data_IF_736331363936
#
_entry.id   IF_736331363936
#
_cell.length_a   1.000
_cell.length_b   1.000
_cell.length_c   1.000
_cell.angle_alpha   90.00
_cell.angle_beta   90.00
_cell.angle_gamma   90.00
#
_symmetry.space_group_name_H-M   'P 1'
#
loop_
_entity.id
_entity.type
_entity.pdbx_description
1 polymer ?
#
# COMPACT_ATOMS: atom_id res chain seq x y z
N UNK A 1 20.21 -2.74 2.22
CA UNK A 1 20.21 -1.89 2.23
C UNK A 1 20.48 -0.97 0.92
N UNK A 2 20.08 -0.64 -0.15
CA UNK A 2 20.70 0.75 -0.36
C UNK A 2 20.15 1.51 -0.57
N UNK A 3 21.27 2.38 0.38
CA UNK A 3 20.87 3.92 0.62
C UNK A 3 20.77 4.49 -0.66
N UNK A 4 19.79 6.03 -0.62
CA UNK A 4 20.20 6.64 -1.24
C UNK A 4 21.47 7.22 -1.81
N UNK A 5 22.28 7.49 -2.73
CA UNK A 5 23.48 7.47 -3.26
C UNK A 5 23.58 9.57 -3.58
N UNK A 6 22.29 9.62 -3.65
CA UNK A 6 22.32 11.30 -4.05
C UNK A 6 20.69 12.30 -2.76
N UNK A 7 21.22 12.62 -1.86
CA UNK A 7 20.64 13.16 -1.01
C UNK A 7 20.23 14.68 -1.67
N UNK A 8 19.96 14.43 -2.57
CA UNK A 8 19.54 16.12 -3.31
C UNK A 8 18.46 16.73 -2.84
N UNK A 9 18.20 18.09 -3.38
CA UNK A 9 16.47 19.06 -3.44
C UNK A 9 15.41 18.05 -3.67
N UNK A 10 15.58 17.27 -4.78
CA UNK A 10 14.90 16.37 -5.45
C UNK A 10 14.21 15.17 -4.90
N UNK A 11 15.00 14.60 -3.97
CA UNK A 11 15.07 13.46 -3.49
C UNK A 11 14.04 13.83 -2.08
N UNK A 12 14.80 15.35 -1.93
CA UNK A 12 13.56 16.01 -0.32
C UNK A 12 12.19 16.26 -0.91
N UNK A 13 12.11 16.65 -1.97
CA UNK A 13 10.55 17.25 -2.50
C UNK A 13 9.81 15.87 -2.66
N UNK A 14 10.27 14.96 -3.29
CA UNK A 14 9.71 13.49 -3.49
C UNK A 14 9.15 12.82 -2.03
N UNK A 15 10.17 12.85 -1.51
CA UNK A 15 10.26 12.36 0.39
C UNK A 15 9.10 12.77 1.05
N UNK A 16 8.84 14.38 1.11
CA UNK A 16 8.10 14.77 1.51
C UNK A 16 6.23 14.91 1.16
N UNK A 17 6.54 14.40 -0.40
CA UNK A 17 4.99 14.10 -0.74
C UNK A 17 4.82 12.96 -0.54
N UNK A 18 5.48 11.91 -0.44
CA UNK A 18 5.34 10.08 0.48
C UNK A 18 4.82 10.60 1.34
N UNK A 19 5.23 11.15 2.31
CA UNK A 19 5.36 11.34 4.41
C UNK A 19 3.66 12.21 4.02
N UNK A 20 3.74 13.39 3.28
CA UNK A 20 1.78 14.19 3.52
C UNK A 20 1.15 12.86 2.67
N UNK A 21 1.44 12.35 1.86
CA UNK A 21 0.24 11.23 1.32
C UNK A 21 0.71 10.05 2.52
N UNK A 22 0.89 9.88 3.50
CA UNK A 22 0.94 8.70 4.25
C UNK A 22 1.29 7.08 3.56
N UNK A 23 2.14 7.26 2.72
CA UNK A 23 2.17 6.31 1.13
C UNK A 23 3.06 5.19 1.75
N UNK A 24 4.53 5.87 2.59
CA UNK A 24 5.10 4.89 2.83
C UNK A 24 5.55 5.09 4.18
N UNK A 25 4.98 5.91 5.23
CA UNK A 25 5.46 6.72 6.34
C UNK A 25 4.17 6.75 7.13
N UNK A 26 4.09 6.16 8.02
CA UNK A 26 2.50 5.37 8.93
C UNK A 26 1.87 6.65 9.75
N UNK A 27 2.80 7.54 10.07
CA UNK A 27 2.94 8.46 11.50
C UNK A 27 2.64 10.16 10.41
N UNK A 28 1.86 11.00 10.51
CA UNK A 28 1.72 11.93 10.07
C UNK A 28 3.10 12.86 9.85
N UNK A 29 2.93 14.01 8.74
CA UNK A 29 4.04 15.03 8.39
C UNK A 29 4.48 15.88 9.29
N UNK A 30 3.30 16.10 10.50
CA UNK A 30 3.91 16.32 11.61
C UNK A 30 4.77 15.99 12.71
N UNK A 31 4.36 14.76 12.75
CA UNK A 31 5.45 13.90 13.43
C UNK A 31 7.22 13.61 13.09
N UNK A 32 7.05 13.53 11.83
CA UNK A 32 8.27 13.83 11.16
C UNK A 32 8.72 14.87 10.96
N UNK A 33 8.12 15.71 11.13
CA UNK A 33 8.83 17.22 10.96
C UNK A 33 9.08 17.64 12.00
N UNK A 34 8.74 17.23 13.41
CA UNK A 34 8.90 17.33 15.00
C UNK A 34 10.54 16.64 15.09
N UNK A 35 10.25 15.50 14.50
CA UNK A 35 11.58 14.62 14.78
C UNK A 35 12.99 15.29 13.89
N UNK A 36 12.83 15.84 12.85
CA UNK A 36 13.45 16.50 12.34
C UNK A 36 14.14 17.64 12.76
N UNK A 37 13.15 18.35 13.34
CA UNK A 37 14.07 19.35 14.01
C UNK A 37 14.49 19.58 15.39
N UNK A 38 14.28 18.75 15.77
CA UNK A 38 14.76 17.38 17.23
C UNK A 38 16.02 17.16 16.60
N UNK A 39 16.15 16.20 15.29
CA UNK A 39 17.61 16.32 15.06
C UNK A 39 18.56 17.04 14.72
N UNK A 40 17.81 17.89 13.82
CA UNK A 40 19.14 19.79 13.50
C UNK A 40 19.38 20.47 14.49
N UNK A 41 18.23 19.89 15.76
CA UNK A 41 18.58 21.43 16.86
C UNK A 41 19.53 20.77 18.03
N UNK A 42 20.15 19.34 17.73
CA UNK A 42 20.78 18.55 18.65
C UNK A 42 22.47 18.63 17.86
N UNK A 43 23.15 19.07 19.30
CA UNK A 43 24.27 19.18 18.83
C UNK A 43 25.59 17.91 18.55
N UNK A 44 24.73 16.87 18.43
CA UNK A 44 24.99 15.40 18.24
C UNK A 44 24.97 14.71 16.67
N UNK A 45 25.63 14.09 16.37
CA UNK A 45 25.32 13.06 15.22
C UNK A 45 24.19 12.51 14.79
N UNK A 46 23.44 13.08 13.44
CA UNK A 46 22.55 12.38 12.99
C UNK A 46 22.59 11.26 12.46
N UNK A 47 23.52 10.94 12.44
CA UNK A 47 24.22 9.57 11.53
C UNK A 47 23.90 8.19 12.94
N UNK A 48 22.46 8.01 13.34
CA UNK A 48 22.76 7.28 14.24
C UNK A 48 22.19 5.97 14.05
N UNK A 49 22.16 5.39 12.48
CA UNK A 49 22.31 4.19 11.96
C UNK A 49 23.26 3.86 10.64
N UNK A 50 23.90 2.85 10.32
CA UNK A 50 24.72 2.55 9.40
C UNK A 50 24.03 3.22 8.04
N UNK A 51 24.78 4.22 7.86
CA UNK A 51 24.44 5.16 5.95
C UNK A 51 25.85 5.18 5.46
N UNK A 52 26.08 5.00 4.34
CA UNK A 52 26.75 5.98 3.39
C UNK A 52 27.26 7.46 3.27
N UNK A 53 25.65 8.03 4.06
CA UNK A 53 25.74 9.68 4.06
C UNK A 53 26.57 9.70 5.53
N UNK A 54 27.15 11.42 5.45
CA UNK A 54 27.50 11.94 6.14
C UNK A 54 26.77 12.61 7.12
N UNK A 55 27.27 13.32 8.59
CA UNK A 55 26.27 14.32 8.70
C UNK A 55 26.07 15.77 8.23
N UNK A 56 27.29 15.61 7.21
CA UNK A 56 27.85 17.11 6.57
C UNK A 56 26.66 16.99 4.68
N UNK A 57 25.77 15.74 4.60
CA UNK A 57 25.16 15.59 3.46
C UNK A 57 23.54 15.21 4.47
N UNK A 58 23.87 14.96 5.15
CA UNK A 58 22.26 14.52 5.72
C UNK A 58 21.45 15.65 6.81
N UNK A 59 22.50 16.52 7.42
CA UNK A 59 22.01 18.21 7.78
C UNK A 59 21.08 18.92 6.57
N UNK A 60 21.95 18.93 5.68
CA UNK A 60 21.45 19.84 4.80
C UNK A 60 20.33 19.02 4.02
N UNK A 61 20.12 17.82 3.90
CA UNK A 61 19.29 17.54 3.54
C UNK A 61 17.70 17.46 4.15
N UNK A 62 17.88 17.45 5.46
CA UNK A 62 16.96 17.40 6.63
C UNK A 62 16.40 18.67 6.34
N UNK A 63 17.54 19.53 6.35
CA UNK A 63 17.10 21.05 6.44
C UNK A 63 15.94 21.53 5.06
N UNK A 64 16.53 21.05 4.10
CA UNK A 64 15.41 20.69 2.24
C UNK A 64 13.85 19.97 3.02
N UNK A 65 14.30 18.86 3.68
CA UNK A 65 12.73 18.07 3.60
C UNK A 65 12.30 18.77 4.60
N UNK A 66 12.69 19.58 5.53
CA UNK A 66 11.63 20.48 6.61
C UNK A 66 11.25 21.53 6.12
N UNK A 67 11.82 22.41 5.09
CA UNK A 67 11.47 23.17 4.66
C UNK A 67 10.11 22.48 3.05
N UNK A 68 10.45 21.59 2.38
CA UNK A 68 9.56 20.94 1.76
C UNK A 68 8.07 20.46 2.44
N UNK A 69 8.32 19.49 3.57
CA UNK A 69 7.44 19.12 4.23
C UNK A 69 6.44 20.93 4.81
N UNK A 70 6.91 22.19 5.13
CA UNK A 70 6.00 22.78 5.74
C UNK A 70 5.51 23.84 4.56
N UNK A 71 6.00 23.77 2.85
CA UNK A 71 5.48 24.45 1.59
C UNK A 71 3.92 24.03 1.86
N UNK A 72 3.42 23.04 1.83
CA UNK A 72 1.85 22.78 1.97
C UNK A 72 1.32 22.71 3.18
N UNK A 73 1.66 23.51 4.41
CA UNK A 73 1.32 23.67 5.76
C UNK A 73 0.22 24.62 5.72
N UNK A 74 -1.01 24.55 6.31
CA UNK A 74 -1.23 23.14 6.64
C UNK A 74 -2.15 21.99 5.99
N UNK A 75 -1.26 20.48 6.50
CA UNK A 75 -1.42 19.46 5.25
C UNK A 75 -3.07 19.15 5.48
N UNK A 76 -3.53 19.24 4.08
CA UNK A 76 -4.79 18.66 4.47
C UNK A 76 -4.91 16.86 5.15
N UNK A 77 -6.13 16.63 5.57
CA UNK A 77 -6.17 15.23 5.73
C UNK A 77 -6.08 14.53 4.64
N UNK A 78 -5.12 12.91 4.99
CA UNK A 78 -5.15 12.36 3.92
C UNK A 78 -6.71 11.89 2.89
N UNK A 79 -6.62 12.10 1.93
CA UNK A 79 -7.43 11.89 0.41
C UNK A 79 -8.37 10.18 1.10
N UNK A 80 -7.37 9.23 1.97
CA UNK A 80 -7.88 8.35 2.65
C UNK A 80 -6.93 7.69 3.45
N UNK A 81 -7.29 7.07 4.66
CA UNK A 81 -6.20 6.63 5.60
C UNK A 81 -6.83 5.26 6.11
N UNK A 82 -5.96 4.05 5.84
CA UNK A 82 -6.44 2.92 6.64
C UNK A 82 -6.80 2.65 7.72
N UNK A 83 -7.08 2.23 8.67
CA UNK A 83 -7.77 1.50 10.47
C UNK A 83 -7.18 0.49 10.67
N UNK A 84 -7.37 0.07 11.64
CA UNK A 84 -7.25 -0.96 12.29
C UNK A 84 -7.80 -1.97 12.37
N UNK A 85 -8.46 -3.36 11.52
CA UNK A 85 -9.34 -3.75 11.68
C UNK A 85 -10.27 -4.82 12.77
N UNK A 86 -9.02 -4.60 13.97
CA UNK A 86 -9.62 -4.89 15.35
C UNK A 86 -10.97 -4.49 15.68
N UNK A 87 -11.21 -2.83 14.98
CA UNK A 87 -12.27 -2.67 15.37
C UNK A 87 -13.69 -2.79 14.16
N UNK A 88 -13.13 -3.54 13.65
CA UNK A 88 -14.51 -3.99 12.67
C UNK A 88 -15.90 -4.41 13.73
N UNK A 89 -15.58 -5.22 14.40
CA UNK A 89 -16.96 -5.97 15.60
C UNK A 89 -17.44 -4.78 16.17
N UNK A 90 -16.85 -3.17 16.02
CA UNK A 90 -17.34 -2.60 17.38
C UNK A 90 -18.01 -1.58 15.98
N UNK A 91 -17.63 -1.36 15.09
CA UNK A 91 -18.00 -0.84 14.24
C UNK A 91 -19.17 -0.91 13.13
N UNK A 92 -19.54 -2.39 12.90
CA UNK A 92 -20.40 -2.67 11.35
C UNK A 92 -20.49 -3.93 12.51
N UNK A 93 -20.84 -4.32 13.63
CA UNK A 93 -21.32 -5.79 14.34
C UNK A 93 -22.86 -6.41 13.57
N UNK A 94 -23.52 -5.04 13.37
CA UNK A 94 -24.95 -5.13 12.93
C UNK A 94 -25.56 -4.35 12.00
N UNK A 95 -24.43 -3.88 10.73
CA UNK A 95 -24.29 -2.93 9.96
C UNK A 95 -24.99 -3.92 8.50
N UNK A 96 -25.83 -3.42 7.92
CA UNK A 96 -25.81 -4.37 6.37
C UNK A 96 -25.08 -3.01 5.60
N UNK A 97 -24.77 -3.97 4.02
CA UNK A 97 -24.18 -3.11 3.44
C UNK A 97 -24.86 -2.48 2.95
N UNK A 98 -24.16 -1.00 2.86
CA UNK A 98 -24.84 -0.07 1.93
C UNK A 98 -24.64 -0.04 0.64
N UNK A 99 -23.92 -0.73 -0.09
CA UNK A 99 -23.02 -0.62 -1.50
C UNK A 99 -22.36 -1.72 -1.87
N UNK A 100 -22.28 -2.20 -2.86
CA UNK A 100 -21.57 -3.05 -3.36
C UNK A 100 -20.75 -2.60 -4.39
N UNK A 101 -19.50 -3.00 -4.92
CA UNK A 101 -18.27 -2.86 -6.14
C UNK A 101 -18.44 -4.30 -6.66
N UNK A 102 -19.00 -3.96 -7.95
CA UNK A 102 -18.94 -5.18 -9.31
C UNK A 102 -17.37 -5.34 -9.27
N UNK A 103 -16.60 -5.84 -8.42
CA UNK A 103 -14.83 -6.09 -8.84
C UNK A 103 -14.42 -7.26 -7.98
N UNK A 104 -13.75 -8.03 -8.53
CA UNK A 104 -12.78 -8.96 -7.20
C UNK A 104 -11.94 -8.10 -6.52
N UNK A 105 -11.40 -8.68 -5.21
CA UNK A 105 -10.94 -7.76 -3.96
C UNK A 105 -9.71 -7.62 -4.60
N UNK A 106 -8.92 -8.16 -5.44
CA UNK A 106 -7.49 -7.79 -6.27
C UNK A 106 -7.26 -6.69 -6.94
N UNK A 107 -8.43 -6.75 -7.81
CA UNK A 107 -8.85 -5.59 -8.34
C UNK A 107 -9.27 -3.81 -7.62
N UNK A 108 -9.86 -4.25 -6.70
CA UNK A 108 -9.97 -3.28 -5.53
C UNK A 108 -9.00 -2.90 -4.86
N UNK A 109 -8.16 -4.08 -4.53
CA UNK A 109 -7.13 -3.48 -3.55
C UNK A 109 -5.91 -2.62 -4.83
N UNK A 110 -5.91 -3.25 -5.96
CA UNK A 110 -5.05 -2.30 -6.72
C UNK A 110 -5.25 -0.27 -6.96
N UNK A 111 -7.17 -0.74 -7.14
CA UNK A 111 -7.24 0.83 -7.42
C UNK A 111 -6.89 1.60 -6.17
N UNK A 112 -7.58 1.09 -4.82
CA UNK A 112 -7.43 1.87 -3.62
C UNK A 112 -5.70 1.98 -3.21
N UNK A 113 -5.09 1.15 -3.32
CA UNK A 113 -3.73 1.22 -2.85
C UNK A 113 -3.77 0.52 -1.70
N UNK A 114 -4.60 -0.15 -1.03
CA UNK A 114 -5.00 -0.91 0.56
C UNK A 114 -4.64 -2.18 -0.03
N UNK A 115 -4.39 -3.12 1.54
CA UNK A 115 -4.27 -4.39 1.28
C UNK A 115 -6.02 -4.84 2.27
N UNK A 116 -6.49 -6.08 1.33
CA UNK A 116 -7.38 -6.90 2.51
C UNK A 116 -6.85 -7.55 3.51
N UNK A 117 -6.99 -7.30 4.99
CA UNK A 117 -6.32 -7.75 6.09
C UNK A 117 -7.45 -8.93 6.02
N UNK A 118 -7.21 -9.76 7.28
CA UNK A 118 -8.43 -11.06 7.82
C UNK A 118 -8.64 -10.11 9.46
N UNK A 119 -9.87 -10.65 9.64
CA UNK A 119 -10.69 -10.62 10.54
C UNK A 119 -10.62 -11.77 11.76
N UNK A 120 -9.74 -12.07 13.00
CA UNK A 120 -10.36 -13.02 13.69
C UNK A 120 -11.63 -13.44 13.60
N UNK A 121 -11.87 -15.21 13.16
CA UNK A 121 -13.35 -15.90 13.35
C UNK A 121 -13.82 -15.49 12.44
N UNK A 122 -13.37 -14.37 11.26
CA UNK A 122 -14.28 -14.31 9.85
C UNK A 122 -13.25 -14.77 8.59
N UNK A 123 -13.98 -15.77 7.63
CA UNK A 123 -13.54 -16.17 6.60
C UNK A 123 -13.09 -14.89 5.68
N UNK A 124 -13.85 -13.51 5.73
CA UNK A 124 -14.20 -12.34 4.89
C UNK A 124 -12.65 -11.86 4.63
N UNK A 125 -11.90 -11.40 3.51
CA UNK A 125 -10.96 -10.32 4.06
C UNK A 125 -11.76 -8.99 3.55
N UNK A 126 -11.24 -8.44 4.72
CA UNK A 126 -11.92 -6.79 5.19
C UNK A 126 -10.97 -5.55 5.10
N UNK A 127 -11.08 -4.54 5.04
CA UNK A 127 -10.40 -3.68 5.02
C UNK A 127 -11.53 -2.09 5.41
N UNK A 128 -10.55 -1.25 6.56
CA UNK A 128 -11.27 -0.74 7.39
C UNK A 128 -10.40 0.93 6.48
N UNK A 129 -11.52 1.70 6.17
CA UNK A 129 -11.02 2.79 5.61
C UNK A 129 -11.33 4.20 6.00
N UNK A 130 -10.77 5.76 6.67
CA UNK A 130 -11.81 6.69 6.62
C UNK A 130 -11.15 7.38 5.17
N UNK A 131 -12.43 8.27 5.28
CA UNK A 131 -12.61 9.14 3.85
C UNK A 131 -11.70 10.24 4.21
N UNK A 132 -12.47 11.29 2.87
CA UNK A 132 -11.78 12.75 3.56
C UNK A 132 -12.92 13.32 3.90
N UNK A 133 -14.24 12.99 3.83
CA UNK A 133 -15.15 13.41 4.97
C UNK A 133 -15.04 13.36 5.98
N UNK A 134 -14.02 12.28 6.55
CA UNK A 134 -13.77 11.60 8.03
C UNK A 134 -14.76 10.50 7.99
N UNK A 135 -15.67 10.50 7.51
CA UNK A 135 -16.64 9.04 7.62
C UNK A 135 -16.01 8.16 7.24
N UNK A 136 -16.14 7.08 8.09
CA UNK A 136 -15.85 5.37 8.48
C UNK A 136 -16.05 4.15 7.20
N UNK A 137 -15.46 3.94 6.96
CA UNK A 137 -16.11 2.95 5.89
C UNK A 137 -15.53 1.38 5.95
N UNK A 138 -16.56 0.29 5.70
CA UNK A 138 -15.94 -0.98 5.76
C UNK A 138 -15.95 -1.45 4.51
N UNK A 139 -14.96 -1.92 4.22
CA UNK A 139 -14.97 -2.82 3.03
C UNK A 139 -14.76 -4.51 3.04
N UNK A 140 -15.40 -5.39 2.48
CA UNK A 140 -15.61 -6.76 2.79
C UNK A 140 -15.58 -7.73 1.49
N UNK A 141 -14.95 -8.34 1.24
CA UNK A 141 -14.94 -9.15 -0.11
C UNK A 141 -15.68 -10.86 0.71
N UNK A 142 -15.73 -11.25 -0.51
CA UNK A 142 -16.30 -12.77 -0.30
C UNK A 142 -14.96 -13.14 -0.44
N UNK A 143 -15.08 -14.74 0.60
CA UNK A 143 -14.12 -14.92 1.12
C UNK A 143 -13.47 -16.12 -0.33
N UNK A 144 -13.59 -16.07 -1.75
CA UNK A 144 -13.22 -16.96 -2.55
C UNK A 144 -12.73 -15.47 -3.56
N UNK A 145 -11.09 -15.76 -3.56
CA UNK A 145 -10.55 -14.47 -3.81
C UNK A 145 -11.02 -14.36 -5.77
N UNK A 146 -11.35 -15.29 -6.38
CA UNK A 146 -11.82 -14.51 -7.55
C UNK A 146 -13.07 -14.54 -7.93
N UNK A 147 -13.98 -14.21 -6.48
CA UNK A 147 -15.43 -13.62 -6.23
C UNK A 147 -15.82 -12.76 -6.55
N UNK A 148 -16.40 -12.11 -7.64
CA UNK A 148 -16.34 -10.47 -7.78
C UNK A 148 -17.34 -10.02 -6.59
N UNK A 149 -17.46 -9.21 -6.07
CA UNK A 149 -18.32 -8.20 -4.84
C UNK A 149 -17.75 -8.01 -3.84
N UNK A 150 -17.38 -6.52 -3.27
CA UNK A 150 -17.31 -5.81 -2.49
C UNK A 150 -18.04 -5.46 -1.76
N UNK A 151 -18.97 -5.76 -0.40
CA UNK A 151 -19.61 -5.27 0.24
C UNK A 151 -19.04 -3.71 0.59
N UNK A 152 -19.69 -2.97 1.13
CA UNK A 152 -19.71 -1.42 1.62
C UNK A 152 -20.26 -1.15 2.56
N UNK A 153 -19.91 -1.40 3.99
CA UNK A 153 -20.81 -0.97 5.15
C UNK A 153 -20.22 0.48 5.69
N UNK A 154 -20.83 1.23 6.40
CA UNK A 154 -20.97 2.88 6.86
C UNK A 154 -21.30 2.75 8.51
N UNK A 155 -20.97 3.35 9.10
CA UNK A 155 -21.32 3.26 10.60
C UNK A 155 -21.66 4.46 11.07
N UNK A 156 -23.00 4.42 11.69
CA UNK A 156 -23.95 5.80 11.81
C UNK A 156 -24.78 6.29 10.54
N UNK A 157 -25.26 7.44 11.47
CA UNK A 157 -25.98 8.26 9.76
C UNK A 157 -24.66 9.14 8.84
N UNK A 158 -24.76 8.47 7.47
CA UNK A 158 -23.64 9.18 6.82
C UNK A 158 -24.75 9.49 5.68
N UNK A 159 -23.90 10.47 5.21
CA UNK A 159 -24.71 10.96 3.44
C UNK A 159 -24.25 9.85 2.38
N UNK A 160 -25.16 8.75 2.10
CA UNK A 160 -24.53 7.71 1.12
C UNK A 160 -24.07 7.86 -0.10
N UNK A 161 -25.01 8.98 -0.70
CA UNK A 161 -24.29 9.26 -1.94
C UNK A 161 -23.08 9.93 -2.41
N UNK A 162 -22.81 10.82 -0.84
CA UNK A 162 -21.43 11.62 -0.85
C UNK A 162 -20.17 10.11 -0.42
N UNK A 163 -20.48 9.26 0.19
CA UNK A 163 -19.69 7.98 0.45
C UNK A 163 -19.47 7.62 -0.81
N UNK A 164 -20.38 7.23 -1.87
CA UNK A 164 -20.40 6.12 -3.16
C UNK A 164 -19.62 7.22 -4.01
N UNK A 165 -19.75 8.37 -3.95
CA UNK A 165 -19.21 9.37 -4.95
C UNK A 165 -17.52 9.85 -4.46
N UNK A 166 -17.29 9.34 -2.84
CA UNK A 166 -15.74 9.76 -2.69
C UNK A 166 -15.02 8.27 -2.86
N UNK A 167 -16.20 6.90 -3.02
CA UNK A 167 -15.18 5.88 -3.16
C UNK A 167 -14.91 5.59 -4.40
N UNK A 168 -15.65 6.31 -5.63
CA UNK A 168 -16.37 6.14 -7.09
C UNK A 168 -14.84 7.49 -7.38
N UNK A 169 -14.48 8.59 -6.94
CA UNK A 169 -13.83 9.23 -7.52
C UNK A 169 -12.31 8.72 -6.95
N UNK A 170 -11.93 7.61 -5.98
CA UNK A 170 -10.61 7.36 -5.89
C UNK A 170 -10.45 5.97 -6.83
N UNK A 171 -11.30 5.66 -6.82
CA UNK A 171 -11.28 4.29 -8.15
C UNK A 171 -11.39 4.23 -9.20
N UNK A 172 -12.07 5.43 -9.01
CA UNK A 172 -12.08 5.81 -11.02
C UNK A 172 -13.34 4.95 -11.32
N UNK A 173 -14.17 4.63 -10.53
CA UNK A 173 -15.83 3.60 -11.25
C UNK A 173 -16.63 4.47 -11.98
N UNK A 174 -16.85 3.59 -12.85
CA UNK A 174 -17.97 3.64 -13.52
C UNK A 174 -19.48 3.40 -13.09
N UNK A 175 -20.41 3.93 -12.83
CA UNK A 175 -22.11 3.66 -12.41
C UNK A 175 -21.96 2.39 -12.18
N UNK A 176 -22.09 1.79 -13.05
CA UNK A 176 -22.02 0.29 -13.41
C UNK A 176 -21.35 -0.92 -12.65
N UNK A 177 -20.28 -0.58 -12.37
CA UNK A 177 -19.33 -1.24 -11.49
C UNK A 177 -19.67 -0.84 -10.12
N UNK A 178 -20.83 0.24 -9.37
CA UNK A 178 -21.59 0.07 -8.24
C UNK A 178 -22.78 -0.32 -8.08
N UNK A 179 -23.28 -1.17 -7.57
CA UNK A 179 -24.81 -1.62 -7.23
C UNK A 179 -24.93 -0.54 -5.65
N UNK A 180 -26.27 0.44 -5.30
CA UNK A 180 -26.89 0.29 -4.18
C UNK A 180 -27.60 -0.48 -3.66
N UNK A 181 -27.53 -0.87 -2.27
CA UNK A 181 -28.06 -2.00 -1.77
C UNK A 181 -29.11 -1.66 -0.79
N UNK A 182 -29.00 -0.49 -0.03
CA UNK A 182 -29.66 -0.01 1.22
C UNK A 182 -29.93 1.73 0.06
N UNK A 183 -31.71 2.25 0.40
CA UNK A 183 -31.98 3.53 0.03
C UNK A 183 -31.35 4.20 0.92
N UNK A 184 -31.12 5.59 1.27
CA UNK A 184 -31.05 6.06 2.66
C UNK A 184 -32.21 6.49 3.31
N UNK A 185 -32.02 5.99 4.53
CA UNK A 185 -33.67 6.37 5.55
C UNK A 185 -33.25 7.39 5.35
N UNK A 186 -34.01 8.71 5.70
CA UNK A 186 -34.34 10.07 5.87
C UNK A 186 -33.64 10.85 6.78
N UNK A 187 -32.61 11.77 6.53
CA UNK A 187 -31.92 12.59 7.45
C UNK A 187 -32.44 12.84 9.04
N UNK A 188 -33.94 12.87 9.03
CA UNK A 188 -34.39 13.95 10.13
C UNK A 188 -35.04 13.20 11.44
N UNK A 189 -34.09 11.94 11.88
CA UNK A 189 -34.97 11.42 12.68
C UNK A 189 -33.21 10.98 14.12
N UNK A 190 -32.38 11.57 13.70
CA UNK A 190 -31.51 11.23 14.81
C UNK A 190 -30.71 12.70 15.63
N UNK A 191 -31.06 12.84 16.72
CA UNK A 191 -30.62 13.71 17.58
C UNK A 191 -29.46 14.26 17.26
N UNK A 192 -29.16 15.92 17.35
CA UNK A 192 -27.24 16.37 17.27
C UNK A 192 -26.91 15.67 18.04
N UNK A 193 -26.82 15.79 19.63
CA UNK A 193 -25.87 14.89 20.63
C UNK A 193 -25.88 13.48 20.49
N UNK A 194 -26.50 12.65 19.92
CA UNK A 194 -25.87 11.51 19.28
C UNK A 194 -24.43 11.29 18.71
N UNK A 195 -25.45 12.22 17.44
CA UNK A 195 -23.96 12.31 16.25
C UNK A 195 -23.04 13.00 16.99
N UNK A 196 -22.42 13.85 18.30
CA UNK A 196 -21.46 13.91 18.66
C UNK A 196 -20.68 13.09 19.39
N UNK A 197 -21.45 12.38 20.15
CA UNK A 197 -21.10 11.53 21.14
C UNK A 197 -20.45 10.07 20.44
N UNK A 198 -21.12 9.72 19.41
CA UNK A 198 -20.72 8.47 18.70
C UNK A 198 -19.58 8.92 17.25
N UNK A 199 -19.24 10.31 17.21
CA UNK A 199 -18.28 10.18 16.44
C UNK A 199 -16.80 10.56 17.53
N UNK A 200 -16.77 11.18 18.87
CA UNK A 200 -16.23 11.71 19.51
C UNK A 200 -15.42 10.12 20.69
N UNK A 201 -16.06 9.30 20.17
CA UNK A 201 -15.64 8.14 20.96
C UNK A 201 -15.15 6.76 20.70
N UNK A 202 -15.24 6.66 19.09
CA UNK A 202 -15.17 5.62 18.58
C UNK A 202 -13.98 5.45 17.86
N UNK A 203 -12.76 6.34 18.15
CA UNK A 203 -11.43 6.44 17.14
C UNK A 203 -9.91 7.11 17.96
N UNK A 204 -9.94 5.34 18.75
CA UNK A 204 -8.41 5.02 19.19
C UNK A 204 -7.22 4.98 18.54
N UNK A 205 -7.74 4.56 17.13
CA UNK A 205 -6.93 4.39 15.64
C UNK A 205 -5.72 5.56 15.50
N UNK A 206 -6.08 6.70 16.16
CA UNK A 206 -4.63 7.44 15.73
C UNK A 206 -3.21 6.96 16.30
N UNK A 207 -3.73 6.11 17.06
CA UNK A 207 -1.73 5.09 17.39
C UNK A 207 -1.85 4.44 16.54
N UNK A 208 -0.30 4.90 15.46
CA UNK A 208 0.32 4.13 14.65
C UNK A 208 0.15 2.45 14.28
N UNK A 209 0.09 1.66 13.47
CA UNK A 209 0.28 -0.10 13.48
C UNK A 209 1.59 0.17 13.82
N UNK A 210 1.77 -0.65 15.12
CA UNK A 210 3.23 -1.19 15.75
C UNK A 210 4.14 -1.42 14.46
N UNK A 211 5.20 -0.73 14.88
CA UNK A 211 6.33 -1.07 14.28
C UNK A 211 6.81 -2.53 13.89
N UNK A 212 7.24 -3.41 12.86
CA UNK A 212 7.69 -4.60 12.98
C UNK A 212 7.53 -5.02 11.43
N UNK A 213 8.35 -6.17 10.89
CA UNK A 213 7.76 -7.19 9.87
C UNK A 213 6.55 -7.72 10.04
N UNK A 214 5.81 -7.77 9.38
CA UNK A 214 4.42 -8.05 8.76
C UNK A 214 4.91 -9.40 8.53
N UNK A 215 4.40 -10.48 9.64
CA UNK A 215 4.51 -11.80 8.90
C UNK A 215 2.79 -12.38 8.20
N UNK A 216 2.79 -12.81 7.27
CA UNK A 216 1.66 -12.93 6.56
C UNK A 216 1.33 -14.20 6.48
N UNK A 217 -0.31 -14.97 6.91
CA UNK A 217 -0.87 -16.02 6.75
C UNK A 217 -0.94 -16.07 5.21
N UNK A 218 -0.54 -18.01 5.36
CA UNK A 218 -0.48 -18.74 4.04
C UNK A 218 -1.61 -18.29 2.92
N UNK A 219 -2.72 -18.16 3.23
CA UNK A 219 -3.73 -17.34 2.59
C UNK A 219 -3.32 -16.31 1.97
N UNK A 220 -2.94 -15.53 2.92
CA UNK A 220 -2.21 -13.94 2.49
C UNK A 220 -1.60 -13.44 1.39
N UNK A 221 -0.47 -14.22 1.73
CA UNK A 221 0.38 -14.64 0.32
C UNK A 221 -0.21 -15.31 -0.30
N UNK A 222 -0.88 -16.10 -0.76
CA UNK A 222 -1.66 -16.86 -2.02
C UNK A 222 -2.22 -15.52 -2.68
N UNK A 223 -2.95 -14.88 -2.05
CA UNK A 223 -3.53 -13.42 -2.74
C UNK A 223 -2.37 -12.61 -3.33
N UNK A 224 -0.98 -12.63 -3.10
CA UNK A 224 0.05 -11.69 -3.88
C UNK A 224 0.52 -12.37 -5.17
N UNK A 225 0.30 -14.07 -5.14
CA UNK A 225 0.97 -14.88 -6.13
C UNK A 225 0.66 -14.15 -7.97
N UNK A 226 1.36 -13.95 -8.50
CA UNK A 226 1.02 -13.78 -9.85
C UNK A 226 1.41 -14.76 -10.86
N UNK A 227 0.89 -14.97 -11.82
CA UNK A 227 0.98 -16.14 -13.01
C UNK A 227 1.17 -15.05 -13.94
N UNK A 228 1.95 -16.09 -15.00
CA UNK A 228 1.72 -15.77 -16.79
C UNK A 228 1.10 -16.24 -17.02
N UNK A 229 0.17 -15.50 -18.23
CA UNK A 229 -0.37 -16.05 -19.32
C UNK A 229 0.00 -16.72 -20.28
N UNK A 230 -0.51 -17.51 -21.32
CA UNK A 230 0.04 -18.18 -22.31
C UNK A 230 0.28 -16.80 -23.35
N UNK A 231 -0.01 -15.39 -23.33
CA UNK A 231 0.70 -14.34 -24.13
C UNK A 231 1.53 -14.02 -23.31
N UNK A 232 2.21 -14.64 -22.26
CA UNK A 232 3.49 -14.03 -21.03
C UNK A 232 2.89 -12.84 -20.51
N UNK A 233 1.97 -12.57 -20.38
CA UNK A 233 1.15 -11.21 -19.83
C UNK A 233 1.29 -11.88 -18.12
N UNK A 234 1.71 -10.40 -17.10
CA UNK A 234 1.55 -10.97 -15.72
C UNK A 234 0.09 -10.67 -15.33
N UNK A 235 -0.98 -11.47 -14.69
CA UNK A 235 -2.33 -11.82 -14.46
C UNK A 235 -2.02 -12.10 -12.64
N UNK A 236 -3.09 -11.23 -11.48
CA UNK A 236 -2.98 -11.65 -10.42
C UNK A 236 -3.70 -13.45 -10.29
N UNK A 237 -3.67 -13.83 -9.33
CA UNK A 237 -3.97 -15.30 -9.26
C UNK A 237 -5.61 -15.46 -9.47
N UNK A 238 -6.24 -14.71 -9.37
CA UNK A 238 -7.67 -14.36 -9.29
C UNK A 238 -7.89 -14.50 -10.72
N UNK A 239 -6.81 -14.50 -11.99
CA UNK A 239 -7.28 -14.21 -13.11
C UNK A 239 -7.11 -12.37 -13.28
N UNK A 240 -7.26 -11.72 -12.77
CA UNK A 240 -6.55 -10.03 -13.26
C UNK A 240 -5.48 -9.76 -13.61
N UNK A 241 -5.61 -8.49 -14.18
CA UNK A 241 -4.31 -7.61 -15.29
C UNK A 241 -3.69 -7.31 -14.03
N UNK A 242 -2.53 -7.71 -13.50
CA UNK A 242 -1.44 -7.17 -12.80
C UNK A 242 -1.67 -5.25 -13.66
N UNK A 243 -1.42 -4.60 -12.33
CA UNK A 243 -0.65 -3.01 -12.74
C UNK A 243 -0.29 -2.96 -11.42
N UNK A 244 1.17 -2.16 -11.55
CA UNK A 244 1.68 -1.69 -10.61
C UNK A 244 1.77 0.02 -10.45
N UNK A 245 0.86 0.65 -11.26
CA UNK A 245 0.88 2.49 -11.28
C UNK A 245 -0.12 2.80 -10.18
N UNK A 246 -0.16 1.91 -9.41
CA UNK A 246 -0.74 2.54 -7.91
C UNK A 246 0.17 1.69 -6.89
N UNK A 247 0.88 0.77 -7.12
CA UNK A 247 2.32 0.53 -6.32
C UNK A 247 3.24 1.70 -5.55
N UNK A 248 3.30 1.53 -4.03
CA UNK A 248 3.99 2.43 -2.93
C UNK A 248 5.03 1.63 -3.13
N UNK A 249 6.07 0.64 -3.81
CA UNK A 249 6.75 0.06 -3.42
C UNK A 249 8.31 0.83 -3.07
N UNK A 250 8.50 1.64 -3.39
CA UNK A 250 9.16 2.68 -3.21
C UNK A 250 9.26 3.88 -2.65
N UNK A 251 9.93 4.34 -1.54
CA UNK A 251 10.18 5.46 -1.05
C UNK A 251 10.34 6.34 -1.86
N UNK A 252 10.57 6.23 -2.74
CA UNK A 252 10.60 6.89 -4.23
C UNK A 252 9.04 7.05 -4.72
N UNK A 253 8.77 8.80 -4.87
CA UNK A 253 7.44 9.03 -5.67
C UNK A 253 7.38 8.53 -6.47
N UNK A 254 6.51 7.82 -7.31
CA UNK A 254 5.90 7.61 -8.67
C UNK A 254 6.47 6.73 -9.62
N UNK A 255 7.75 5.82 -8.88
CA UNK A 255 7.98 4.80 -9.43
C UNK A 255 7.63 3.76 -10.19
N UNK A 256 6.05 3.47 -9.40
CA UNK A 256 4.92 2.36 -9.99
C UNK A 256 6.20 1.22 -9.68
N UNK A 257 7.11 0.31 -9.14
CA UNK A 257 7.57 -0.19 -8.68
C UNK A 257 6.91 -0.81 -7.61
N UNK A 258 6.83 -2.54 -8.03
CA UNK A 258 6.25 -3.53 -6.62
C UNK A 258 6.93 -4.13 -6.40
N UNK A 259 7.32 -4.73 -5.06
CA UNK A 259 8.19 -5.76 -4.48
C UNK A 259 7.97 -6.63 -4.72
N UNK A 260 8.78 -7.78 -5.44
CA UNK A 260 8.60 -8.99 -5.94
C UNK A 260 9.53 -10.08 -5.28
N UNK A 261 8.81 -11.63 -4.67
CA UNK A 261 10.00 -12.45 -4.34
C UNK A 261 9.75 -13.85 -5.45
N UNK A 262 10.26 -14.10 -5.81
CA UNK A 262 10.41 -15.53 -6.56
C UNK A 262 10.89 -16.79 -5.62
N UNK A 263 10.12 -17.86 -5.70
CA UNK A 263 10.85 -19.18 -4.46
C UNK A 263 11.52 -19.88 -5.30
N UNK A 264 11.98 -20.92 -4.76
CA UNK A 264 12.67 -22.05 -5.54
C UNK A 264 11.84 -22.80 -6.25
N UNK A 265 10.83 -22.81 -6.44
CA UNK A 265 9.50 -23.54 -7.62
C UNK A 265 9.76 -22.80 -8.52
N UNK A 266 9.77 -21.24 -8.67
CA UNK A 266 9.79 -20.43 -9.60
C UNK A 266 8.10 -19.72 -9.24
N UNK A 267 7.52 -19.38 -8.07
CA UNK A 267 6.32 -18.89 -8.03
C UNK A 267 6.69 -17.30 -7.80
N UNK A 268 6.52 -16.80 -8.43
CA UNK A 268 6.52 -15.46 -8.41
C UNK A 268 5.49 -14.87 -7.56
N UNK A 269 5.41 -13.95 -6.17
CA UNK A 269 4.69 -13.23 -5.36
C UNK A 269 5.02 -11.48 -5.65
N UNK A 270 4.15 -10.68 -5.36
CA UNK A 270 4.08 -9.84 -5.78
C UNK A 270 3.51 -8.36 -4.94
N UNK A 271 3.84 -7.50 -3.77
CA UNK A 271 3.25 -6.77 -3.28
C UNK A 271 3.14 -5.34 -4.15
N UNK A 272 2.44 -5.04 -4.32
CA UNK A 272 1.79 -3.29 -4.39
C UNK A 272 2.27 -2.21 -3.82
N UNK A 273 2.08 -3.13 -2.23
CA UNK A 273 2.28 -2.02 -1.42
C UNK A 273 3.86 -2.26 -0.58
N UNK A 274 4.28 -1.15 -0.24
CA UNK A 274 5.37 -0.91 0.71
C UNK A 274 5.08 0.01 1.76
N UNK A 275 4.75 -0.75 2.87
CA UNK A 275 5.12 0.36 4.26
C UNK A 275 6.06 0.54 4.92
N UNK A 276 6.66 1.15 4.83
CA UNK A 276 8.10 0.95 5.12
C UNK A 276 7.96 0.94 6.64
N UNK A 277 9.54 -0.10 7.04
CA UNK A 277 9.14 -1.18 8.28
C UNK A 277 8.02 -2.09 8.48
N UNK A 278 7.48 -2.31 7.70
CA UNK A 278 6.15 -3.61 7.40
C UNK A 278 6.02 -4.27 6.42
N UNK A 279 6.46 -3.84 5.18
CA UNK A 279 6.19 -5.17 4.23
C UNK A 279 7.38 -4.78 3.68
N UNK A 280 8.22 -6.00 3.49
CA UNK A 280 9.49 -6.54 2.96
C UNK A 280 9.61 -7.27 2.22
N UNK A 281 10.32 -7.55 1.25
CA UNK A 281 10.37 -9.39 0.32
C UNK A 281 10.52 -10.25 1.08
N UNK A 282 11.00 -10.00 2.28
CA UNK A 282 10.99 -10.97 3.67
C UNK A 282 9.58 -11.88 3.76
N UNK A 283 8.45 -10.90 3.99
CA UNK A 283 7.05 -10.81 3.78
C UNK A 283 6.55 -11.63 2.86
N UNK A 284 6.79 -11.33 2.02
CA UNK A 284 6.74 -12.06 0.73
C UNK A 284 7.42 -13.38 0.93
N UNK A 285 8.06 -13.50 1.31
CA UNK A 285 9.02 -15.18 1.32
C UNK A 285 8.45 -15.93 2.49
N UNK A 286 7.52 -15.07 3.32
CA UNK A 286 7.40 -15.88 4.36
C UNK A 286 8.41 -16.61 5.32
N UNK A 287 9.65 -15.40 5.18
CA UNK A 287 10.94 -15.69 5.62
C UNK A 287 11.49 -16.62 5.53
N UNK A 288 11.32 -17.76 4.41
CA UNK A 288 11.74 -18.75 3.49
C UNK A 288 13.33 -18.27 2.47
N UNK A 289 13.69 -19.38 1.67
CA UNK A 289 14.82 -19.12 1.00
C UNK A 289 14.03 -18.77 -0.17
N UNK A 290 14.68 -17.57 -0.97
CA UNK A 290 14.33 -17.11 -2.26
C UNK A 290 15.47 -17.29 -3.75
N UNK A 291 14.84 -17.76 -5.15
CA UNK A 291 15.44 -17.67 -5.82
C UNK A 291 16.12 -16.71 -6.33
N UNK A 292 14.79 -15.19 -6.63
CA UNK A 292 15.37 -14.19 -6.95
C UNK A 292 14.57 -13.26 -6.14
N UNK A 293 14.66 -12.05 -5.65
CA UNK A 293 14.02 -10.59 -5.05
C UNK A 293 14.24 -9.55 -6.12
N UNK A 294 13.43 -8.66 -5.61
CA UNK A 294 13.66 -7.14 -5.84
C UNK A 294 12.41 -6.09 -6.17
N UNK A 295 12.47 -5.59 -7.20
CA UNK A 295 11.10 -4.93 -7.27
C UNK A 295 11.18 -5.19 -9.43
N UNK A 296 9.80 -4.65 -9.33
CA UNK A 296 9.22 -5.12 -10.90
C UNK A 296 8.07 -3.49 -11.00
N UNK A 297 8.36 -3.30 -12.48
CA UNK A 297 7.47 -2.37 -12.65
C UNK A 297 6.77 -3.15 -13.77
N UNK A 298 5.04 -3.09 -13.76
CA UNK A 298 3.99 -3.64 -15.05
C UNK A 298 3.19 -2.59 -15.11
N UNK A 299 2.81 -3.14 -16.16
CA UNK A 299 1.51 -2.14 -17.13
C UNK A 299 0.61 -3.10 -17.93
N UNK A 300 -0.62 -2.95 -17.45
CA UNK A 300 -1.70 -4.16 -18.84
C UNK A 300 -0.98 -5.31 -18.65
N UNK A 301 -0.24 -5.83 -17.75
CA UNK A 301 0.24 -7.10 -17.61
C UNK A 301 2.05 -7.12 -18.04
N UNK A 302 2.10 -6.00 -19.10
CA UNK A 302 3.54 -6.74 -19.49
C UNK A 302 4.54 -5.63 -18.69
N UNK A 303 5.45 -6.16 -18.36
CA UNK A 303 7.19 -6.28 -17.73
C UNK A 303 7.51 -5.03 -18.17
N UNK A 304 7.97 -3.84 -17.47
CA UNK A 304 8.90 -2.63 -18.28
C UNK A 304 9.89 -2.64 -17.59
N UNK A 305 10.04 -2.71 -16.40
CA UNK A 305 11.18 -2.78 -15.36
C UNK A 305 11.55 -3.93 -14.44
N UNK A 306 12.57 -4.26 -14.40
CA UNK A 306 12.77 -5.38 -13.42
C UNK A 306 14.56 -5.07 -12.94
N UNK A 307 14.21 -4.99 -11.61
CA UNK A 307 15.37 -4.81 -10.52
C UNK A 307 15.77 -5.85 -9.59
N UNK A 308 17.03 -5.81 -9.16
CA UNK A 308 17.18 -6.80 -7.88
C UNK A 308 17.33 -6.05 -6.44
N UNK A 309 16.90 -5.08 -6.42
CA UNK A 309 16.44 -4.16 -5.17
C UNK A 309 16.24 -5.23 -4.41
N UNK A 310 16.51 -5.99 -3.27
CA UNK A 310 15.66 -6.57 -2.32
C UNK A 310 16.43 -6.40 -0.83
N UNK A 311 17.24 -5.38 -0.89
CA UNK A 311 17.61 -4.87 1.10
C UNK A 311 18.42 -6.14 1.73
N UNK A 312 17.38 -6.97 2.16
CA UNK A 312 17.48 -7.94 3.01
C UNK A 312 18.29 -9.21 2.31
N UNK A 313 17.89 -9.40 0.78
CA UNK A 313 18.38 -10.37 -0.13
C UNK A 313 19.28 -10.18 -0.81
N UNK A 314 20.96 -10.23 -0.81
CA UNK A 314 21.66 -9.43 -1.36
C UNK A 314 21.56 -10.39 -2.56
N UNK A 315 21.37 -9.74 -3.93
CA UNK A 315 21.17 -10.36 -5.17
C UNK A 315 22.38 -11.14 -5.45
N UNK A 316 23.09 -12.01 -6.35
CA UNK A 316 23.95 -12.50 -7.07
C UNK A 316 23.78 -12.72 -9.06
N UNK A 317 24.76 -12.55 -9.66
CA UNK A 317 23.80 -12.46 -11.23
C UNK A 317 23.55 -13.77 -11.48
N UNK A 318 23.53 -14.88 -10.98
CA UNK A 318 22.70 -16.39 -11.11
C UNK A 318 21.49 -15.89 -10.39
N UNK A 319 20.92 -14.95 -9.41
CA UNK A 319 20.03 -15.11 -9.16
C UNK A 319 18.81 -14.43 -10.41
N UNK A 320 19.87 -13.30 -10.58
CA UNK A 320 19.53 -12.26 -11.90
C UNK A 320 19.23 -13.22 -13.18
N UNK A 321 19.84 -13.81 -13.51
CA UNK A 321 20.03 -14.92 -14.72
C UNK A 321 18.59 -15.94 -14.58
N UNK A 322 18.52 -16.46 -13.28
CA UNK A 322 17.31 -17.64 -12.82
C UNK A 322 15.86 -16.95 -12.98
N UNK A 323 15.86 -15.51 -12.68
CA UNK A 323 14.11 -14.59 -12.84
C UNK A 323 14.34 -14.62 -14.32
N UNK A 324 15.38 -14.03 -14.71
CA UNK A 324 15.27 -13.75 -16.52
C UNK A 324 15.28 -14.73 -17.09
N UNK A 325 15.48 -16.05 -17.15
CA UNK A 325 15.33 -17.25 -17.92
C UNK A 325 13.51 -17.89 -17.46
N UNK A 326 13.55 -17.95 -16.38
CA UNK A 326 12.34 -18.25 -16.11
C UNK A 326 10.99 -17.64 -16.61
N UNK A 327 11.18 -16.16 -16.68
CA UNK A 327 10.66 -15.49 -17.47
C UNK A 327 9.97 -15.23 -18.79
N UNK A 328 11.30 -15.27 -19.38
CA UNK A 328 11.66 -15.96 -20.68
C UNK A 328 11.07 -17.66 -21.24
N UNK A 329 11.25 -18.03 -20.67
CA UNK A 329 10.61 -19.46 -20.43
C UNK A 329 8.85 -19.52 -20.40
N UNK A 330 8.39 -19.11 -19.84
CA UNK A 330 7.18 -18.07 -19.30
C UNK A 330 6.62 -17.51 -20.52
N UNK A 331 6.92 -17.34 -21.03
CA UNK A 331 6.73 -16.29 -22.93
C UNK A 331 6.70 -14.97 -22.47
N UNK A 332 7.27 -14.52 -21.46
CA UNK A 332 7.06 -13.05 -21.05
C UNK A 332 8.49 -12.19 -22.06
N UNK A 333 7.82 -11.14 -22.47
CA UNK A 333 8.44 -10.57 -23.57
C UNK A 333 10.04 -9.79 -22.97
N UNK A 334 10.47 -9.67 -23.02
CA UNK A 334 11.67 -8.70 -21.90
C UNK A 334 12.60 -8.27 -23.33
N UNK A 335 12.54 -7.81 -24.59
CA UNK A 335 12.99 -6.87 -25.80
C UNK A 335 13.39 -5.64 -25.01
N UNK A 336 11.99 -5.07 -24.70
CA UNK A 336 11.87 -3.84 -23.81
C UNK A 336 11.94 -3.57 -22.66
N UNK A 337 12.33 -4.67 -21.61
CA UNK A 337 12.19 -4.63 -20.18
C UNK A 337 13.96 -3.70 -19.85
N UNK A 338 13.50 -2.49 -18.79
CA UNK A 338 14.72 -2.36 -18.46
C UNK A 338 15.66 -2.88 -17.01
N UNK A 339 16.63 -3.36 -17.65
CA UNK A 339 16.87 -4.34 -15.97
C UNK A 339 18.17 -3.39 -14.97
N UNK A 340 17.58 -2.93 -14.06
CA UNK A 340 18.22 -2.13 -13.22
C UNK A 340 19.05 -3.40 -12.16
N UNK A 341 20.44 -4.07 -12.32
CA UNK A 341 21.07 -5.06 -11.71
C UNK A 341 21.88 -4.29 -10.71
N UNK A 342 22.03 -4.46 -9.28
CA UNK A 342 22.84 -3.82 -8.97
C UNK A 342 24.08 -5.01 -7.96
N UNK A 343 24.01 -6.41 -8.67
CA UNK A 343 24.80 -7.55 -8.60
C UNK A 343 26.27 -7.45 -8.98
N UNK A 344 27.05 -7.06 -8.34
CA UNK A 344 28.41 -6.87 -9.07
C UNK A 344 29.36 -8.51 -9.32
N UNK A 345 28.63 -9.57 -8.80
CA UNK A 345 29.74 -11.22 -8.88
C UNK A 345 28.61 -11.90 -9.10
#
# INVERSE_FOLDING_TARGET
MQYEFMLDGRAATDMARAIVARRCLTDGAQSYLEAIDAAITQNGSVCVAPTPHTDNTLRPFLHALAGELRNPFPWGPPFTQELKLDNWGQLFNVGQPIARIEMRLLEVSQRLGFEFGEIPGRPEPALLIRLRSGTVVGLMARPRIGDPGVEIFANGAVDVPRVLSEISGIMALHPNQIAVLQQPVARNQIPSEERKAQQRGLLPDLEPLASGVERWSPERLARHRVVIDEDGRFRTIDGGVLDTRMASASWRPNTELALFVMDPHGNLYVSLRRVVSRIHHSTLAGGGPVAAAGELRVRDGQLLTLTDHSGHYPPTRSDNQIIVAELQQRGVNIANVLFDFAAKE
#
